data_IF_514619090754
#
_entry.id   IF_514619090754
#
_cell.length_a   1.000
_cell.length_b   1.000
_cell.length_c   1.000
_cell.angle_alpha   90.00
_cell.angle_beta   90.00
_cell.angle_gamma   90.00
#
_symmetry.space_group_name_H-M   'P 1'
#
loop_
_entity.id
_entity.type
_entity.pdbx_description
1 polymer ?
#
# COMPACT_ATOMS: atom_id res chain seq x y z
N UNK A 1 10.41 -12.88 6.57
CA UNK A 1 8.61 -12.86 6.14
C UNK A 1 8.58 -12.62 4.24
N UNK A 2 7.85 -13.72 3.55
CA UNK A 2 7.66 -12.93 2.57
C UNK A 2 6.05 -12.06 2.11
N UNK A 3 6.50 -10.86 1.28
CA UNK A 3 6.17 -10.09 0.82
C UNK A 3 5.02 -10.22 -0.44
N UNK A 4 3.89 -10.20 -0.88
CA UNK A 4 3.00 -10.09 -2.02
C UNK A 4 1.98 -9.17 -2.18
N UNK A 5 1.74 -8.43 -3.88
CA UNK A 5 0.57 -7.48 -3.91
C UNK A 5 -0.32 -8.18 -4.33
N UNK A 6 -1.30 -7.75 -3.81
CA UNK A 6 -2.79 -7.91 -4.70
C UNK A 6 -2.80 -7.33 -5.59
N UNK A 7 -4.11 -8.12 -6.28
CA UNK A 7 -4.11 -7.44 -7.78
C UNK A 7 -4.67 -6.37 -8.20
N UNK A 8 -5.17 -5.92 -6.84
CA UNK A 8 -5.57 -4.49 -6.58
C UNK A 8 -4.38 -3.20 -6.45
N UNK A 9 -3.20 -4.03 -5.51
CA UNK A 9 -2.32 -3.32 -5.23
C UNK A 9 -1.25 -2.92 -6.49
N UNK A 10 -1.21 -4.06 -7.15
CA UNK A 10 -0.45 -4.36 -8.34
C UNK A 10 -1.07 -3.00 -9.84
N UNK A 11 -2.44 -3.10 -9.71
CA UNK A 11 -2.69 -1.87 -10.81
C UNK A 11 -2.40 -1.07 -9.85
N UNK A 12 -2.63 -0.38 -9.19
CA UNK A 12 -2.29 0.96 -8.24
C UNK A 12 -0.87 1.44 -8.26
N UNK A 13 0.07 0.53 -8.05
CA UNK A 13 1.33 0.32 -8.30
C UNK A 13 1.48 0.85 -9.62
N UNK A 14 0.95 0.30 -10.73
CA UNK A 14 1.44 0.46 -12.49
C UNK A 14 0.76 2.02 -12.45
N UNK A 15 -0.66 2.08 -11.70
CA UNK A 15 -0.57 3.73 -12.39
C UNK A 15 -0.22 5.19 -11.72
N UNK A 16 0.32 4.42 -10.63
CA UNK A 16 1.53 5.58 -9.79
C UNK A 16 2.47 5.58 -11.19
N UNK A 17 2.78 4.33 -11.73
CA UNK A 17 4.69 4.84 -12.00
C UNK A 17 3.62 5.25 -13.68
N UNK A 18 3.00 5.18 -14.01
CA UNK A 18 2.50 5.46 -15.49
C UNK A 18 2.32 7.06 -15.13
N UNK A 19 1.54 7.39 -14.55
CA UNK A 19 1.12 8.96 -13.96
C UNK A 19 2.43 9.75 -13.94
N UNK A 20 3.66 8.70 -12.95
CA UNK A 20 4.77 9.77 -12.72
C UNK A 20 6.27 9.70 -14.41
N UNK A 21 5.79 8.55 -14.83
CA UNK A 21 6.14 8.75 -16.23
C UNK A 21 5.93 10.13 -17.00
N UNK A 22 4.60 9.84 -17.27
CA UNK A 22 3.72 11.30 -17.97
C UNK A 22 4.11 12.79 -17.59
N UNK A 23 4.09 12.97 -16.22
CA UNK A 23 3.99 14.23 -15.09
C UNK A 23 5.43 14.70 -15.35
N UNK A 24 6.70 13.69 -15.26
CA UNK A 24 7.95 14.12 -14.74
C UNK A 24 8.74 13.36 -15.99
N UNK A 25 9.23 12.00 -15.69
CA UNK A 25 9.59 11.10 -16.44
C UNK A 25 10.50 9.82 -16.01
N UNK A 26 10.43 8.98 -17.12
CA UNK A 26 10.92 7.28 -16.50
C UNK A 26 11.88 6.86 -15.97
N UNK A 27 12.58 7.59 -15.81
CA UNK A 27 13.51 7.91 -14.16
C UNK A 27 13.03 8.05 -13.21
N UNK A 28 12.15 9.23 -13.53
CA UNK A 28 11.98 9.57 -11.75
C UNK A 28 10.66 8.39 -11.45
N UNK A 29 10.22 7.76 -12.32
CA UNK A 29 8.97 6.65 -12.31
C UNK A 29 9.75 5.38 -11.36
N UNK A 30 11.15 5.41 -12.27
CA UNK A 30 11.75 3.95 -11.51
C UNK A 30 12.37 4.54 -10.19
N UNK A 31 12.77 5.60 -10.07
CA UNK A 31 13.10 5.63 -8.34
C UNK A 31 12.02 5.69 -7.49
N UNK A 32 10.75 5.79 -7.78
CA UNK A 32 9.51 5.58 -7.01
C UNK A 32 8.83 4.49 -6.98
N UNK A 33 9.17 3.36 -7.61
CA UNK A 33 8.94 2.16 -7.40
C UNK A 33 10.21 1.51 -6.73
N UNK A 34 11.36 1.84 -6.61
CA UNK A 34 12.53 1.46 -5.90
C UNK A 34 11.99 1.75 -4.71
N UNK A 35 11.79 2.78 -4.48
CA UNK A 35 11.40 3.39 -2.80
C UNK A 35 10.37 2.71 -2.14
N UNK A 36 9.53 2.50 -2.96
CA UNK A 36 7.89 1.61 -2.59
C UNK A 36 8.89 0.04 -2.96
N UNK A 37 9.15 -0.65 -3.57
CA UNK A 37 9.61 -1.81 -3.15
C UNK A 37 10.83 -1.85 -1.87
N UNK A 38 11.49 -0.94 -1.67
CA UNK A 38 12.45 -1.13 -0.34
C UNK A 38 11.65 -0.60 1.00
N UNK A 39 10.16 0.24 0.94
CA UNK A 39 9.48 0.08 1.73
C UNK A 39 8.74 -1.21 1.45
N UNK A 40 8.36 -2.07 1.24
CA UNK A 40 7.65 -3.48 1.31
C UNK A 40 8.83 -4.46 1.66
N UNK A 41 10.11 -4.15 1.28
CA UNK A 41 11.44 -5.39 1.99
C UNK A 41 11.16 -5.39 3.49
N UNK A 42 11.01 -3.59 4.08
CA UNK A 42 11.42 -3.86 5.05
C UNK A 42 10.14 -4.15 5.96
N UNK A 43 8.73 -3.87 5.40
CA UNK A 43 7.91 -4.99 6.24
C UNK A 43 8.17 -6.38 6.45
N UNK A 44 8.87 -6.66 5.39
CA UNK A 44 9.10 -8.51 4.96
C UNK A 44 10.52 -8.70 6.29
N UNK A 45 11.14 -7.65 7.23
CA UNK A 45 12.16 -8.16 8.37
C UNK A 45 11.07 -7.66 9.50
N UNK A 46 10.28 -6.24 9.24
CA UNK A 46 10.04 -5.65 10.41
C UNK A 46 7.90 -5.81 10.24
N UNK A 47 7.33 -7.03 9.69
CA UNK A 47 5.76 -6.98 9.84
C UNK A 47 4.78 -6.07 10.27
N UNK A 48 5.37 -5.53 11.83
CA UNK A 48 4.60 -5.13 12.64
C UNK A 48 4.80 -3.43 12.86
N UNK A 49 6.18 -3.43 12.18
CA UNK A 49 5.91 -1.99 11.96
C UNK A 49 5.05 -0.76 11.49
N UNK A 50 4.41 -0.66 10.85
CA UNK A 50 3.34 0.15 10.50
C UNK A 50 2.38 0.28 11.65
N UNK A 51 1.52 1.27 11.55
CA UNK A 51 0.57 1.50 12.54
C UNK A 51 -1.33 0.75 12.20
N UNK A 52 -1.76 0.46 13.13
CA UNK A 52 -2.67 0.27 13.06
C UNK A 52 -4.02 0.78 12.50
N UNK A 53 -4.72 0.78 11.52
CA UNK A 53 -6.08 1.61 10.87
C UNK A 53 -6.96 1.32 11.09
N UNK A 54 -7.59 2.66 12.08
CA UNK A 54 -9.01 2.46 12.87
C UNK A 54 -10.06 2.58 11.96
N UNK A 55 -10.95 1.72 12.88
CA UNK A 55 -12.28 1.14 11.92
C UNK A 55 -12.97 2.37 11.22
N UNK A 56 -12.70 3.61 12.06
CA UNK A 56 -13.66 4.74 11.72
C UNK A 56 -13.14 5.28 10.37
N UNK A 57 -11.90 5.15 9.99
CA UNK A 57 -11.72 5.20 8.37
C UNK A 57 -12.00 4.66 6.99
N UNK A 58 -12.71 4.00 7.60
CA UNK A 58 -13.61 2.84 6.80
C UNK A 58 -14.92 3.62 6.43
N UNK A 59 -15.52 3.21 5.47
CA UNK A 59 -17.08 3.71 5.45
C UNK A 59 -17.53 2.41 5.14
N UNK A 60 -17.01 1.13 4.83
CA UNK A 60 -17.14 0.07 4.88
C UNK A 60 -16.34 -1.12 5.17
N UNK A 61 -16.69 -1.70 6.49
CA UNK A 61 -15.38 -2.40 7.58
C UNK A 61 -14.84 -3.51 6.45
N UNK A 62 -13.59 -3.52 6.28
CA UNK A 62 -13.19 -4.65 5.22
C UNK A 62 -12.88 -6.14 6.33
N UNK A 63 -12.85 -7.15 5.73
CA UNK A 63 -12.95 -8.36 6.18
C UNK A 63 -11.12 -8.48 6.98
N UNK A 64 -11.20 -9.10 8.12
CA UNK A 64 -9.98 -8.55 8.89
C UNK A 64 -9.26 -7.06 9.41
N UNK A 65 -10.21 -6.33 9.50
CA UNK A 65 -9.91 -4.50 9.64
C UNK A 65 -9.42 -4.37 10.88
N UNK A 66 -9.56 -5.03 11.83
CA UNK A 66 -8.83 -4.95 13.31
C UNK A 66 -7.06 -5.72 12.50
N UNK A 67 -6.53 -6.25 11.55
CA UNK A 67 -5.06 -6.73 11.12
C UNK A 67 -4.83 -6.23 10.26
N UNK A 68 -5.17 -4.86 9.84
CA UNK A 68 -4.82 -4.19 8.96
C UNK A 68 -3.87 -3.14 8.98
N UNK A 69 -2.96 -2.89 8.88
CA UNK A 69 -2.10 -2.32 8.66
C UNK A 69 -1.39 -1.35 7.82
N UNK A 70 -0.99 0.23 8.12
CA UNK A 70 -0.47 1.27 7.36
C UNK A 70 1.07 1.77 7.43
N UNK A 71 1.98 1.50 6.22
CA UNK A 71 3.06 2.44 6.13
C UNK A 71 3.33 3.06 5.45
N UNK A 72 4.22 3.65 5.12
CA UNK A 72 4.88 5.00 4.50
C UNK A 72 5.60 5.55 3.81
N UNK A 73 5.86 5.16 1.83
CA UNK A 73 6.54 5.74 1.34
C UNK A 73 6.13 7.34 0.85
N UNK A 74 6.64 8.26 1.60
CA UNK A 74 5.88 9.47 1.80
C UNK A 74 6.39 10.11 -0.38
N UNK A 75 5.26 10.57 -0.56
CA UNK A 75 3.31 10.64 -0.44
C UNK A 75 2.31 9.58 -0.11
N UNK A 76 2.95 8.03 -0.85
CA UNK A 76 2.23 7.36 -0.37
C UNK A 76 1.97 6.06 0.79
N UNK A 77 0.82 5.61 0.28
CA UNK A 77 0.64 4.83 1.90
C UNK A 77 0.48 3.63 1.56
N UNK A 78 0.73 2.46 2.03
CA UNK A 78 0.78 1.56 2.02
C UNK A 78 0.02 0.57 2.55
N UNK A 79 -1.31 0.02 2.42
CA UNK A 79 -1.89 -0.77 3.44
C UNK A 79 -1.65 -1.91 3.37
N UNK A 80 -1.03 -2.65 4.39
CA UNK A 80 -1.02 -4.42 4.32
C UNK A 80 -1.69 -4.95 5.17
N UNK A 81 -1.64 -6.15 5.43
CA UNK A 81 -2.10 -7.10 6.24
C UNK A 81 -1.10 -8.37 6.76
N UNK A 82 -0.80 -9.09 7.81
CA UNK A 82 -0.20 -10.19 7.95
C UNK A 82 -0.66 -11.55 8.03
N UNK A 83 -0.90 -12.33 7.32
CA UNK A 83 -1.70 -13.78 7.55
C UNK A 83 -0.84 -15.15 6.46
N UNK A 84 -0.44 -16.10 7.90
CA UNK A 84 0.27 -17.19 7.67
C UNK A 84 1.80 -16.64 7.59
N UNK A 85 2.05 -15.69 8.71
CA UNK A 85 3.72 -15.68 8.49
C UNK A 85 3.94 -14.97 7.02
N UNK A 86 3.00 -14.41 5.76
CA UNK A 86 3.44 -13.41 4.73
C UNK A 86 2.81 -11.75 4.78
N UNK A 87 3.38 -10.93 4.55
CA UNK A 87 2.99 -10.03 4.22
C UNK A 87 2.23 -9.45 3.11
N UNK A 88 0.89 -9.16 2.94
CA UNK A 88 0.00 -8.78 1.72
C UNK A 88 -0.27 -7.74 1.36
N UNK A 89 0.06 -7.41 0.39
CA UNK A 89 -0.18 -5.38 0.04
C UNK A 89 -1.37 -5.77 -0.51
N UNK A 90 -2.11 -4.48 0.26
CA UNK A 90 -3.85 -4.79 -0.14
C UNK A 90 -4.03 -3.35 -0.65
N UNK A 91 -3.14 -1.99 -1.10
CA UNK A 91 -3.65 -0.88 -1.34
C UNK A 91 -2.18 -0.09 -1.18
N UNK A 92 -2.08 0.55 -2.02
CA UNK A 92 -0.99 1.73 -2.25
C UNK A 92 -1.43 2.64 -3.01
N UNK A 93 -2.08 3.73 -1.75
CA UNK A 93 -2.69 5.16 -2.57
C UNK A 93 -1.62 6.46 -2.04
N UNK A 94 -1.86 7.51 -2.88
CA UNK A 94 -1.17 9.11 -2.60
C UNK A 94 -1.98 9.36 -0.93
N UNK A 95 -1.60 9.47 0.25
CA UNK A 95 -1.73 10.10 1.10
C UNK A 95 -2.99 10.94 1.91
N UNK A 96 -2.58 11.81 0.07
CA UNK A 96 -4.04 12.67 0.41
C UNK A 96 -5.25 12.01 0.08
N UNK A 97 -5.50 11.14 -0.40
CA UNK A 97 -6.36 10.05 -0.56
C UNK A 97 -7.01 9.57 0.79
N UNK A 98 -8.60 9.50 1.04
CA UNK A 98 -8.87 8.79 1.89
C UNK A 98 -8.83 7.48 2.02
N UNK A 99 -8.75 7.15 3.41
CA UNK A 99 -8.63 5.49 3.23
C UNK A 99 -10.37 5.38 3.36
N UNK A 100 -11.07 6.21 3.84
CA UNK A 100 -12.67 5.51 3.91
C UNK A 100 -13.20 6.25 2.73
N UNK A 101 -14.17 5.91 1.69
CA UNK A 101 -15.17 6.41 0.92
C UNK A 101 -14.21 6.34 -0.56
N UNK A 102 -13.89 5.33 -0.79
CA UNK A 102 -13.07 4.38 -2.07
C UNK A 102 -13.67 2.99 -1.35
N UNK A 103 -15.00 2.38 -2.38
CA UNK A 103 -15.54 1.08 -1.95
C UNK A 103 -14.73 -0.13 -2.91
N UNK A 104 -13.59 0.61 -3.25
CA UNK A 104 -12.94 -0.59 -3.72
C UNK A 104 -10.98 -0.73 -3.17
N UNK A 105 -11.10 0.02 -1.93
CA UNK A 105 -9.98 -0.05 -1.07
C UNK A 105 -9.03 -1.41 -0.96
N UNK A 106 -9.76 -2.17 -0.97
CA UNK A 106 -9.11 -3.90 0.00
C UNK A 106 -9.61 -4.83 -1.64
N UNK A 107 -10.37 -4.41 -2.30
CA UNK A 107 -10.83 -5.50 -3.51
C UNK A 107 -9.83 -5.79 -4.37
#
# INVERSE_FOLDING_TARGET
>A
MKSYLSPHARGLLDDIIDAITDAQSITDALRWNDDIQRAILTLEDHPLSGDGIPLECFDTIPPNADELRQTFCRPYRIVYEVIDNEVHILSIRHSRMLVAGTDTYWN
#
